data_IF_269695755825
#
_entry.id   IF_269695755825
#
_cell.length_a   1.000
_cell.length_b   1.000
_cell.length_c   1.000
_cell.angle_alpha   90.00
_cell.angle_beta   90.00
_cell.angle_gamma   90.00
#
_symmetry.space_group_name_H-M   'P 1'
#
loop_
_entity.id
_entity.type
_entity.pdbx_description
1 polymer ?
#
# COMPACT_ATOMS: atom_id res chain seq x y z
N UNK A 1 3.19 15.63 17.84
CA UNK A 1 3.81 13.98 17.72
C UNK A 1 4.15 13.58 16.91
N UNK A 2 5.16 12.77 16.05
CA UNK A 2 4.99 11.87 14.23
C UNK A 2 5.57 10.41 14.52
N UNK A 3 4.94 9.92 14.04
CA UNK A 3 5.07 8.48 13.83
C UNK A 3 5.78 8.30 12.33
N UNK A 4 7.05 7.60 11.81
CA UNK A 4 7.49 7.14 10.61
C UNK A 4 7.37 5.94 9.85
N UNK A 5 6.76 5.43 8.86
CA UNK A 5 6.33 4.32 8.82
C UNK A 5 7.44 4.66 7.27
N UNK A 6 8.85 4.38 7.51
CA UNK A 6 9.82 4.68 6.14
C UNK A 6 10.37 3.14 6.18
N UNK A 7 10.12 3.09 4.70
CA UNK A 7 11.04 2.00 4.25
C UNK A 7 12.26 2.34 3.69
N UNK A 8 13.73 1.44 4.40
CA UNK A 8 14.30 1.80 4.48
C UNK A 8 14.51 1.20 2.51
N UNK A 9 15.59 1.92 1.85
CA UNK A 9 16.02 1.58 0.70
C UNK A 9 16.07 0.17 -0.08
N UNK A 10 16.49 -0.43 0.69
CA UNK A 10 16.44 -1.76 0.04
C UNK A 10 15.58 -2.30 0.35
N UNK A 11 14.53 -1.71 0.96
CA UNK A 11 12.61 -2.44 1.11
C UNK A 11 12.44 -2.24 -0.11
N UNK A 12 12.17 -1.04 0.02
CA UNK A 12 11.28 -0.10 -2.08
C UNK A 12 12.65 -0.91 -2.75
N UNK A 13 13.42 -1.00 -3.22
CA UNK A 13 13.90 -2.09 -4.45
C UNK A 13 13.30 -3.07 -4.05
N UNK A 14 13.50 -4.06 -3.26
CA UNK A 14 13.01 -5.36 -2.94
C UNK A 14 11.15 -5.64 -3.30
N UNK A 15 10.36 -4.38 -3.07
CA UNK A 15 9.41 -4.59 -2.95
C UNK A 15 8.95 -3.96 -4.33
N UNK A 16 9.57 -2.86 -5.03
CA UNK A 16 9.63 -2.35 -6.79
C UNK A 16 10.00 -4.07 -7.49
N UNK A 17 10.96 -4.56 -6.42
CA UNK A 17 11.32 -5.78 -8.25
C UNK A 17 9.93 -6.72 -7.39
N UNK A 18 9.72 -6.75 -6.87
CA UNK A 18 8.28 -8.31 -6.27
C UNK A 18 7.42 -7.31 -7.53
N UNK A 19 6.75 -6.47 -7.20
CA UNK A 19 5.99 -5.83 -8.43
C UNK A 19 6.72 -6.10 -9.78
N UNK A 20 7.94 -5.27 -10.38
CA UNK A 20 8.28 -5.81 -11.41
C UNK A 20 7.87 -7.72 -11.90
N UNK A 21 8.20 -8.19 -11.21
CA UNK A 21 8.19 -9.82 -11.16
C UNK A 21 6.84 -10.17 -11.32
N UNK A 22 6.40 -9.69 -10.37
CA UNK A 22 4.59 -9.87 -10.69
C UNK A 22 4.00 -9.31 -12.41
N UNK A 23 4.73 -8.17 -12.69
CA UNK A 23 4.40 -7.96 -13.84
C UNK A 23 5.08 -8.67 -15.42
N UNK A 24 6.27 -9.09 -14.69
CA UNK A 24 7.07 -10.21 -15.90
C UNK A 24 6.01 -11.46 -15.70
N UNK A 25 5.79 -11.71 -14.73
CA UNK A 25 5.02 -13.10 -14.89
C UNK A 25 3.60 -13.06 -15.65
N UNK A 26 2.86 -11.56 -15.05
CA UNK A 26 1.61 -11.51 -15.83
C UNK A 26 2.41 -11.15 -17.77
N UNK A 27 3.45 -10.82 -17.80
CA UNK A 27 3.71 -11.23 -19.47
C UNK A 27 3.50 -12.37 -20.02
N UNK A 28 4.22 -13.11 -19.37
CA UNK A 28 4.90 -14.21 -20.32
C UNK A 28 3.40 -15.38 -20.23
N UNK A 29 2.17 -15.27 -20.09
CA UNK A 29 1.58 -15.89 -20.71
C UNK A 29 0.69 -15.20 -21.84
N UNK A 30 0.94 -13.46 -22.00
CA UNK A 30 0.65 -12.77 -22.53
C UNK A 30 1.58 -12.78 -24.30
N UNK A 31 2.78 -12.91 -23.83
CA UNK A 31 3.85 -13.41 -25.15
C UNK A 31 3.91 -14.52 -25.35
N UNK A 32 3.53 -15.60 -24.93
CA UNK A 32 3.04 -17.25 -25.02
C UNK A 32 1.92 -17.14 -25.74
N UNK A 33 0.29 -16.52 -25.68
CA UNK A 33 -0.95 -15.91 -26.73
C UNK A 33 0.01 -15.15 -27.99
N UNK A 34 0.70 -14.05 -27.91
CA UNK A 34 1.08 -13.66 -28.84
C UNK A 34 2.02 -14.73 -29.90
N UNK A 35 2.70 -15.50 -29.28
CA UNK A 35 3.61 -16.37 -30.42
C UNK A 35 2.42 -17.28 -30.88
N UNK A 36 1.58 -17.93 -30.36
CA UNK A 36 0.68 -18.82 -29.97
C UNK A 36 -0.37 -17.82 -31.57
N UNK A 37 -0.76 -17.14 -31.47
CA UNK A 37 -1.79 -15.92 -32.48
C UNK A 37 -0.87 -15.58 -33.47
N UNK A 38 0.59 -15.38 -33.56
CA UNK A 38 1.00 -14.79 -34.37
C UNK A 38 0.81 -15.47 -35.64
N UNK A 39 0.11 -16.62 -36.44
CA UNK A 39 -0.25 -17.24 -37.45
C UNK A 39 -1.68 -16.49 -37.79
N UNK A 40 -1.90 -16.14 -36.70
CA UNK A 40 -3.79 -15.52 -37.05
C UNK A 40 -4.44 -14.16 -35.95
N UNK A 41 -3.10 -13.27 -36.02
CA UNK A 41 -3.05 -12.40 -34.68
C UNK A 41 -3.89 -11.08 -35.04
N UNK A 42 -4.61 -11.02 -34.54
CA UNK A 42 -5.36 -9.53 -34.96
C UNK A 42 -4.84 -8.18 -33.68
N UNK A 43 -4.11 -7.40 -34.65
CA UNK A 43 -4.02 -6.14 -33.70
C UNK A 43 -4.61 -5.90 -32.81
N UNK A 44 -5.74 -5.90 -32.52
CA UNK A 44 -6.56 -5.81 -31.48
C UNK A 44 -6.50 -6.32 -30.34
N UNK A 45 -6.27 -7.67 -30.54
CA UNK A 45 -6.13 -7.92 -29.30
C UNK A 45 -5.07 -8.09 -28.35
N UNK A 46 -3.91 -7.49 -29.39
CA UNK A 46 -2.90 -7.00 -28.72
C UNK A 46 -2.95 -5.53 -27.78
N UNK A 47 -3.90 -5.37 -28.68
CA UNK A 47 -4.07 -3.19 -28.46
C UNK A 47 -4.62 -3.56 -26.64
N UNK A 48 -5.98 -4.57 -26.97
CA UNK A 48 -6.30 -4.79 -25.32
C UNK A 48 -5.54 -4.86 -24.51
N UNK A 49 -4.91 -6.35 -24.87
CA UNK A 49 -3.88 -6.75 -23.79
C UNK A 49 -2.79 -5.48 -23.24
N UNK A 50 -2.61 -4.87 -23.82
CA UNK A 50 -1.39 -3.50 -23.28
C UNK A 50 -2.32 -2.75 -22.83
N UNK A 51 -3.50 -2.33 -22.77
CA UNK A 51 -4.36 -1.53 -22.11
C UNK A 51 -4.65 -2.23 -20.93
N UNK A 52 -5.08 -3.61 -21.03
CA UNK A 52 -5.22 -4.13 -19.51
C UNK A 52 -3.63 -4.39 -18.64
N UNK A 53 -2.65 -4.48 -18.97
CA UNK A 53 -1.02 -4.28 -18.34
C UNK A 53 -1.52 -2.78 -18.33
N UNK A 54 -1.72 -2.05 -18.73
CA UNK A 54 -1.63 -0.65 -18.04
C UNK A 54 -2.13 0.16 -17.14
N UNK A 55 -3.88 -0.64 -17.48
CA UNK A 55 -4.40 -0.64 -16.01
C UNK A 55 -4.09 -1.17 -15.13
N UNK A 56 -3.60 -1.98 -14.98
CA UNK A 56 -3.10 -3.18 -13.46
C UNK A 56 -2.03 -2.01 -13.32
N UNK A 57 -0.97 -1.73 -14.15
CA UNK A 57 0.25 -0.96 -13.25
C UNK A 57 -0.34 0.37 -13.14
N UNK A 58 -1.44 1.21 -13.37
CA UNK A 58 -1.53 2.38 -13.00
C UNK A 58 -2.41 1.95 -11.39
N UNK A 59 -3.36 1.50 -11.63
CA UNK A 59 -3.57 0.56 -10.31
C UNK A 59 -2.40 0.18 -9.01
N UNK A 60 -1.61 -0.21 -9.34
CA UNK A 60 -0.80 -0.81 -8.40
C UNK A 60 -0.17 0.84 -8.35
N UNK A 61 0.23 1.19 -8.88
CA UNK A 61 0.86 2.64 -8.61
C UNK A 61 0.28 3.82 -8.02
N UNK A 62 -1.24 3.90 -7.81
CA UNK A 62 -2.03 4.81 -7.52
C UNK A 62 -2.45 3.86 -5.83
N UNK A 63 -2.43 3.16 -5.77
CA UNK A 63 -2.32 2.19 -4.84
C UNK A 63 -1.07 2.13 -3.79
N UNK A 64 0.05 2.38 -4.46
CA UNK A 64 1.30 2.72 -3.37
C UNK A 64 1.58 4.40 -3.22
N UNK A 65 0.93 5.44 -3.99
CA UNK A 65 1.15 6.69 -4.01
C UNK A 65 0.08 7.05 -2.65
N UNK A 66 -0.76 6.30 -2.50
CA UNK A 66 -1.87 6.00 -1.67
C UNK A 66 -1.57 5.93 0.01
N UNK A 67 -0.62 5.12 0.42
CA UNK A 67 0.20 4.85 1.39
C UNK A 67 0.63 5.95 2.09
N UNK A 68 0.40 6.36 3.30
CA UNK A 68 1.16 6.98 3.89
C UNK A 68 2.45 6.50 4.72
N UNK A 69 3.37 7.46 4.75
CA UNK A 69 4.92 7.20 5.64
C UNK A 69 4.57 8.07 6.77
N UNK A 70 4.07 8.90 7.03
CA UNK A 70 4.54 9.72 8.47
C UNK A 70 2.83 9.56 8.94
N UNK A 71 2.33 9.81 10.41
CA UNK A 71 1.81 9.79 10.91
C UNK A 71 1.58 11.00 11.96
N UNK A 72 1.73 12.60 11.67
CA UNK A 72 0.86 13.21 12.96
C UNK A 72 -0.19 13.13 13.30
N UNK A 73 0.22 13.42 14.88
CA UNK A 73 -1.11 12.81 15.44
C UNK A 73 -0.82 14.34 16.81
N UNK A 74 -2.23 15.03 16.90
CA UNK A 74 -2.50 15.93 17.82
C UNK A 74 -3.78 16.17 18.55
N UNK A 75 -4.30 16.75 19.68
CA UNK A 75 -5.60 16.61 20.21
C UNK A 75 -6.23 17.28 18.96
N UNK A 76 -6.07 17.98 18.09
CA UNK A 76 -7.39 18.27 16.77
C UNK A 76 -7.31 17.35 15.49
N UNK A 77 -6.38 16.26 15.97
CA UNK A 77 -6.15 14.81 15.03
C UNK A 77 -5.73 14.47 14.53
N UNK A 78 -5.60 14.02 13.83
CA UNK A 78 -4.16 13.34 12.92
C UNK A 78 -4.25 13.94 11.59
N UNK A 79 -2.74 14.16 10.95
CA UNK A 79 -2.22 14.52 9.75
C UNK A 79 -1.74 13.47 9.16
N UNK A 80 -2.14 12.36 7.70
CA UNK A 80 -1.43 11.39 6.93
C UNK A 80 -0.66 12.22 5.71
N UNK A 81 0.66 11.92 6.35
CA UNK A 81 1.64 12.45 5.12
C UNK A 81 1.91 11.26 3.64
N UNK A 82 0.73 11.28 2.48
CA UNK A 82 0.94 9.96 1.47
C UNK A 82 2.29 10.63 0.87
N UNK A 83 2.85 9.15 0.46
CA UNK A 83 3.76 9.32 -0.58
C UNK A 83 3.67 10.28 -1.85
N UNK A 84 2.77 10.23 -2.42
CA UNK A 84 1.89 11.28 -3.14
C UNK A 84 2.42 13.39 -2.97
N UNK A 85 2.95 13.23 -1.42
CA UNK A 85 2.88 14.76 -0.82
C UNK A 85 1.59 15.02 -0.55
N UNK A 86 0.28 14.33 -0.85
CA UNK A 86 -0.50 14.76 -0.21
C UNK A 86 -0.95 14.47 1.15
N UNK A 87 -1.68 15.46 1.75
CA UNK A 87 -1.68 15.82 3.21
C UNK A 87 -3.17 15.00 3.44
N UNK A 88 -3.41 14.55 4.07
CA UNK A 88 -4.66 14.04 4.35
C UNK A 88 -5.04 14.23 5.85
N UNK A 89 -5.66 15.58 6.68
CA UNK A 89 -6.04 15.78 7.92
C UNK A 89 -7.55 15.47 8.43
N UNK A 90 -7.38 14.16 9.75
CA UNK A 90 -8.21 13.59 9.93
C UNK A 90 -8.78 14.08 10.99
N UNK A 91 -9.93 14.69 11.44
CA UNK A 91 -10.18 14.97 12.77
C UNK A 91 -10.74 13.80 13.79
N UNK A 92 -10.79 13.82 15.50
CA UNK A 92 -11.06 12.56 15.88
C UNK A 92 -11.92 12.08 15.82
N UNK A 93 -13.58 13.10 15.96
CA UNK A 93 -14.23 12.41 15.46
C UNK A 93 -14.74 11.50 13.91
N UNK A 94 -14.07 11.56 12.94
CA UNK A 94 -13.94 10.97 11.71
C UNK A 94 -13.38 9.71 11.92
N UNK A 95 -12.29 9.52 12.84
CA UNK A 95 -11.82 8.53 12.89
C UNK A 95 -12.43 7.05 13.52
N UNK A 96 -12.46 5.52 12.67
CA UNK A 96 -13.22 4.93 13.57
C UNK A 96 -12.22 4.13 14.47
N UNK A 97 -11.02 3.77 13.87
CA UNK A 97 -10.11 3.02 14.77
C UNK A 97 -9.01 3.18 13.99
N UNK A 98 -7.91 2.83 14.80
CA UNK A 98 -6.75 2.11 14.41
C UNK A 98 -6.60 0.72 14.01
N UNK A 99 -5.96 -0.04 13.44
CA UNK A 99 -5.01 -1.23 13.36
C UNK A 99 -4.26 -1.54 12.78
N UNK A 100 -3.51 -2.66 13.90
CA UNK A 100 -2.29 -2.87 13.24
C UNK A 100 -2.73 -4.25 12.24
N UNK A 101 -2.06 -4.31 10.48
CA UNK A 101 -2.12 -6.09 10.51
C UNK A 101 -1.06 -6.15 10.12
N UNK A 102 -0.73 -7.69 10.79
CA UNK A 102 0.64 -8.38 10.63
C UNK A 102 0.49 -9.00 8.64
N UNK A 103 1.95 -9.30 8.46
CA UNK A 103 1.42 -9.74 7.30
C UNK A 103 2.76 -10.84 7.33
N UNK A 104 2.28 -12.47 6.90
CA UNK A 104 3.52 -13.20 6.98
C UNK A 104 2.82 -14.46 7.78
N UNK A 105 3.40 -15.80 7.92
CA UNK A 105 2.80 -17.00 7.52
C UNK A 105 2.88 -17.60 9.04
N UNK A 106 4.07 -16.96 10.14
CA UNK A 106 4.15 -17.53 11.30
C UNK A 106 4.70 -16.05 12.03
N UNK A 107 3.62 -15.12 12.14
CA UNK A 107 3.70 -14.56 13.02
C UNK A 107 4.16 -13.14 12.92
N UNK A 108 4.12 -12.85 11.36
CA UNK A 108 4.47 -11.69 10.91
C UNK A 108 5.82 -11.07 11.16
N UNK A 109 7.14 -11.41 10.50
CA UNK A 109 7.98 -10.15 10.21
C UNK A 109 7.65 -8.82 10.06
N UNK A 110 6.71 -8.65 9.41
CA UNK A 110 5.94 -7.17 8.86
C UNK A 110 4.64 -6.94 9.24
N UNK A 111 4.55 -5.34 9.02
CA UNK A 111 3.43 -4.96 9.78
C UNK A 111 2.84 -3.42 8.51
N UNK A 112 1.45 -3.13 9.36
CA UNK A 112 1.36 -1.83 8.77
C UNK A 112 0.37 -1.65 9.68
N UNK A 113 0.25 -0.03 10.01
CA UNK A 113 -1.00 0.66 10.07
C UNK A 113 -2.13 0.45 8.59
N UNK A 114 -3.59 0.07 9.89
CA UNK A 114 -4.64 0.63 8.85
C UNK A 114 -5.33 1.81 9.64
N UNK A 115 -5.90 2.87 9.14
CA UNK A 115 -6.38 4.09 9.70
C UNK A 115 -8.08 4.02 9.05
N UNK A 116 -9.20 3.34 9.88
CA UNK A 116 -10.12 3.52 9.35
C UNK A 116 -11.04 4.94 9.86
N UNK A 117 -10.96 5.80 8.78
CA UNK A 117 -11.44 6.78 8.86
C UNK A 117 -13.13 7.87 7.51
N UNK A 118 -13.78 8.24 8.10
CA UNK A 118 -14.76 8.88 7.02
C UNK A 118 -15.36 7.48 5.92
N UNK A 119 -15.31 6.07 6.75
CA UNK A 119 -15.68 4.97 5.39
C UNK A 119 -14.34 4.68 4.46
N UNK A 120 -13.32 4.95 4.65
CA UNK A 120 -12.26 4.84 4.23
C UNK A 120 -11.16 4.16 4.70
N UNK A 121 -10.23 3.44 4.40
CA UNK A 121 -8.81 2.96 4.95
C UNK A 121 -8.34 3.47 4.52
N UNK A 122 -6.96 4.10 5.11
CA UNK A 122 -5.51 4.75 4.78
C UNK A 122 -4.76 3.29 5.78
N UNK A 123 -4.11 2.99 4.32
CA UNK A 123 -2.64 2.28 4.75
C UNK A 123 -1.22 2.79 4.79
N UNK A 124 -0.52 2.42 6.03
CA UNK A 124 0.38 3.20 6.19
C UNK A 124 1.37 2.16 5.12
N UNK A 125 2.74 2.50 5.11
CA UNK A 125 3.98 1.69 4.64
C UNK A 125 4.42 -0.05 5.20
N UNK A 126 4.45 -0.88 4.16
CA UNK A 126 4.81 -1.75 5.51
C UNK A 126 5.98 -1.76 5.97
N UNK A 127 5.96 -2.01 7.13
CA UNK A 127 7.42 -1.82 7.89
C UNK A 127 7.82 -3.10 9.05
N UNK A 128 9.12 -3.70 8.63
CA UNK A 128 9.66 -4.74 9.62
C UNK A 128 9.27 -4.56 11.52
N UNK A 129 8.29 -5.54 11.53
CA UNK A 129 7.50 -5.52 13.44
C UNK A 129 8.85 -5.75 14.45
N UNK A 130 10.35 -6.19 13.81
CA UNK A 130 10.93 -5.73 14.45
C UNK A 130 11.67 -4.49 14.89
N UNK A 131 11.46 -3.38 13.82
CA UNK A 131 12.35 -2.27 13.78
C UNK A 131 10.69 -1.11 14.17
N UNK A 132 10.01 -1.81 14.28
CA UNK A 132 8.76 -0.70 13.90
C UNK A 132 7.21 -1.60 14.83
N UNK A 133 6.96 -1.26 15.95
CA UNK A 133 6.13 -2.46 16.38
C UNK A 133 4.67 -1.45 16.42
N UNK A 134 3.94 -1.60 14.95
CA UNK A 134 2.66 -1.27 14.61
C UNK A 134 1.77 -1.96 15.38
N UNK A 135 1.78 -2.48 16.09
CA UNK A 135 0.57 -2.76 17.60
C UNK A 135 0.65 -2.36 18.51
N UNK A 136 1.92 -1.43 18.91
CA UNK A 136 2.02 -0.90 20.12
C UNK A 136 1.45 0.71 19.58
N UNK A 137 1.92 1.26 18.25
CA UNK A 137 0.89 2.35 17.81
C UNK A 137 -0.13 2.31 17.85
N UNK A 138 -1.05 1.14 16.92
CA UNK A 138 -2.23 1.32 16.93
C UNK A 138 -3.04 1.21 18.43
N UNK A 139 -2.22 0.55 19.21
CA UNK A 139 -2.82 0.67 20.70
C UNK A 139 -2.82 2.02 21.61
N UNK A 140 -1.69 2.50 21.25
CA UNK A 140 -1.38 4.10 21.70
C UNK A 140 -2.11 5.12 21.23
N UNK A 141 -2.52 5.10 19.65
CA UNK A 141 -3.60 6.11 18.98
C UNK A 141 -4.77 5.95 19.61
N UNK A 142 -5.52 4.91 19.47
CA UNK A 142 -6.57 4.25 19.90
C UNK A 142 -6.68 4.71 21.34
N UNK A 143 -6.19 4.53 22.45
CA UNK A 143 -5.70 5.04 23.68
C UNK A 143 -6.33 6.71 23.57
N UNK A 144 -5.37 7.34 22.81
CA UNK A 144 -4.98 8.71 22.92
C UNK A 144 -6.63 9.28 22.14
N UNK A 145 -6.96 8.16 21.35
CA UNK A 145 -8.08 9.19 20.61
C UNK A 145 -9.20 8.52 21.20
N UNK A 146 -9.57 7.81 21.75
CA UNK A 146 -10.57 6.78 22.73
C UNK A 146 -11.16 6.32 22.36
N UNK A 147 -10.91 5.88 20.90
CA UNK A 147 -11.59 4.82 19.78
C UNK A 147 -11.45 3.49 20.23
N UNK A 148 -12.83 2.80 20.08
CA UNK A 148 -13.03 1.18 20.59
C UNK A 148 -13.32 0.39 19.59
#
# INVERSE_FOLDING_TARGET
MEIEYAYSFSENVFYAGIGMLRFYFWLIPFAFVYSYHKRRGSLLKLFWALCAASALLYWEYDSLNSKFGTIAYEESGVTLEQKSGQLVSLTPEKIKRFWSISIGRSGGWSCYLLVKAEGRDYKSFIVRKRQHPCEDDARFLNAYYGTR
#
